data_IF_869532063836
#
_entry.id   IF_869532063836
#
_cell.length_a   1.000
_cell.length_b   1.000
_cell.length_c   1.000
_cell.angle_alpha   90.00
_cell.angle_beta   90.00
_cell.angle_gamma   90.00
#
_symmetry.space_group_name_H-M   'P 1'
#
loop_
_entity.id
_entity.type
_entity.pdbx_description
1 polymer ?
#
# COMPACT_ATOMS: atom_id res chain seq x y z
N UNK A 1 -71.08 45.80 6.80
CA UNK A 1 -70.75 46.85 7.87
C UNK A 1 -70.64 44.96 9.12
N UNK A 2 -70.01 45.30 9.45
CA UNK A 2 -69.33 44.20 10.51
C UNK A 2 -68.61 43.25 10.16
N UNK A 3 -66.86 43.40 10.86
CA UNK A 3 -66.40 42.23 11.10
C UNK A 3 -66.86 41.39 12.48
N UNK A 4 -66.07 40.32 12.52
CA UNK A 4 -65.58 40.25 13.81
C UNK A 4 -64.30 39.14 13.71
N UNK A 5 -63.52 39.64 14.26
CA UNK A 5 -63.03 38.67 15.27
C UNK A 5 -61.73 37.72 15.10
N UNK A 6 -60.49 38.00 14.74
CA UNK A 6 -59.74 37.04 15.14
C UNK A 6 -59.36 36.96 16.73
N UNK A 7 -58.80 35.59 16.46
CA UNK A 7 -58.15 35.04 18.19
C UNK A 7 -57.22 33.79 17.79
N UNK A 8 -55.93 34.32 17.65
CA UNK A 8 -54.74 33.53 17.65
C UNK A 8 -54.63 31.77 17.83
N UNK A 9 -54.44 31.04 17.01
CA UNK A 9 -53.22 29.98 17.42
C UNK A 9 -51.78 30.57 16.63
N UNK A 10 -51.11 30.30 17.26
CA UNK A 10 -49.14 30.11 16.40
C UNK A 10 -48.59 29.38 15.52
N UNK A 11 -47.89 29.89 15.02
CA UNK A 11 -47.39 28.66 14.29
C UNK A 11 -46.85 29.16 12.41
N UNK A 12 -46.12 29.59 11.72
CA UNK A 12 -45.67 30.08 10.76
C UNK A 12 -45.04 28.58 10.66
N UNK A 13 -44.91 27.99 9.30
CA UNK A 13 -43.16 28.06 8.68
C UNK A 13 -43.73 27.43 7.21
N UNK A 14 -43.05 28.65 6.24
CA UNK A 14 -42.53 28.44 4.83
C UNK A 14 -41.37 29.84 4.96
N UNK A 15 -39.92 29.68 4.68
CA UNK A 15 -39.69 28.52 3.75
C UNK A 15 -38.68 27.82 4.18
N UNK A 16 -38.48 26.39 4.12
CA UNK A 16 -37.21 25.58 3.87
C UNK A 16 -36.35 26.05 3.08
N UNK A 17 -35.69 26.91 2.82
CA UNK A 17 -34.55 27.38 2.66
C UNK A 17 -33.17 27.98 3.34
N UNK A 18 -32.14 27.50 3.44
CA UNK A 18 -31.08 28.42 4.24
C UNK A 18 -31.14 27.89 5.64
N UNK A 19 -30.13 27.01 6.30
CA UNK A 19 -29.03 27.11 7.66
C UNK A 19 -29.53 25.23 7.73
N UNK A 20 -28.62 24.94 7.01
CA UNK A 20 -27.06 24.60 7.73
C UNK A 20 -26.02 23.84 6.85
N UNK A 21 -25.67 24.62 6.23
CA UNK A 21 -24.52 24.62 5.20
C UNK A 21 -23.69 24.89 6.72
N UNK A 22 -22.89 24.17 7.51
CA UNK A 22 -21.95 24.63 8.74
C UNK A 22 -21.47 23.53 9.43
N UNK A 23 -21.86 22.14 9.23
CA UNK A 23 -21.02 21.61 9.79
C UNK A 23 -20.21 20.45 9.00
N UNK A 24 -19.49 21.04 8.81
CA UNK A 24 -18.43 19.46 7.82
C UNK A 24 -17.14 19.64 8.76
N UNK A 25 -16.62 17.96 9.13
CA UNK A 25 -15.54 17.80 9.62
C UNK A 25 -15.48 16.67 10.86
N UNK A 26 -16.79 17.01 12.00
CA UNK A 26 -16.59 16.17 13.07
C UNK A 26 -17.62 15.08 13.34
N UNK A 27 -18.49 14.70 12.17
CA UNK A 27 -19.90 13.89 12.74
C UNK A 27 -19.63 12.52 11.40
N UNK A 28 -18.96 11.37 12.34
CA UNK A 28 -19.40 9.97 11.91
C UNK A 28 -20.87 9.48 11.67
N UNK A 29 -21.63 9.75 10.90
CA UNK A 29 -23.13 9.67 9.97
C UNK A 29 -23.37 8.39 10.19
N UNK A 30 -24.52 8.16 11.28
CA UNK A 30 -24.91 6.94 10.86
C UNK A 30 -25.68 5.86 9.97
N UNK A 31 -24.97 6.67 8.50
CA UNK A 31 -25.70 6.27 7.71
C UNK A 31 -24.04 5.27 6.88
N UNK A 32 -22.97 5.74 7.55
CA UNK A 32 -21.59 4.70 7.31
C UNK A 32 -21.59 3.13 7.54
N UNK A 33 -23.03 2.15 7.76
CA UNK A 33 -22.90 0.89 7.87
C UNK A 33 -23.83 0.91 6.40
N UNK A 34 -24.35 1.75 5.96
CA UNK A 34 -25.36 1.70 5.15
C UNK A 34 -25.26 1.67 3.87
N UNK A 35 -24.24 2.73 3.20
CA UNK A 35 -23.25 3.20 2.06
C UNK A 35 -23.06 2.11 1.01
N UNK A 36 -22.96 0.75 2.00
CA UNK A 36 -22.18 -0.61 0.52
C UNK A 36 -23.44 -1.17 -0.17
N UNK A 37 -24.44 -0.33 0.54
CA UNK A 37 -25.88 -1.04 0.21
C UNK A 37 -26.54 -0.54 -0.81
N UNK A 38 -26.32 1.29 -0.75
CA UNK A 38 -26.57 1.93 -2.39
C UNK A 38 -25.49 1.91 -2.99
N UNK A 39 -24.10 1.78 -2.77
CA UNK A 39 -22.99 1.97 -3.54
C UNK A 39 -22.12 0.67 -3.34
N UNK A 40 -22.61 -0.33 -3.48
CA UNK A 40 -22.07 -1.88 -3.96
C UNK A 40 -20.66 -1.58 -4.63
N UNK A 41 -19.58 -1.71 -4.09
CA UNK A 41 -18.25 -1.71 -4.57
C UNK A 41 -18.59 -2.68 -5.69
N UNK A 42 -18.38 -1.84 -7.44
CA UNK A 42 -18.25 -2.95 -8.49
C UNK A 42 -17.76 -4.52 -8.30
N UNK A 43 -16.78 -4.41 -7.51
CA UNK A 43 -16.25 -5.89 -6.76
C UNK A 43 -16.51 -6.55 -5.74
N UNK A 44 -17.66 -6.79 -6.31
CA UNK A 44 -18.12 -7.72 -5.12
C UNK A 44 -17.86 -8.88 -4.60
N UNK A 45 -16.15 -9.38 -5.09
CA UNK A 45 -15.87 -10.67 -4.38
C UNK A 45 -14.26 -10.17 -3.79
N UNK A 46 -13.70 -8.74 -3.80
CA UNK A 46 -13.07 -8.11 -3.17
C UNK A 46 -11.70 -8.50 -3.87
N UNK A 47 -11.76 -8.99 -5.11
CA UNK A 47 -10.81 -9.09 -6.34
C UNK A 47 -11.24 -8.45 -7.06
N UNK A 48 -10.19 -7.54 -7.81
CA UNK A 48 -9.77 -6.58 -9.06
C UNK A 48 -9.57 -7.43 -9.90
N UNK A 49 -9.99 -7.85 -10.86
CA UNK A 49 -9.42 -8.62 -12.35
C UNK A 49 -8.33 -7.76 -13.01
N UNK A 50 -8.61 -6.69 -13.18
CA UNK A 50 -7.65 -5.71 -13.57
C UNK A 50 -6.14 -5.93 -13.20
N UNK A 51 -5.79 -6.44 -11.95
CA UNK A 51 -4.64 -6.56 -11.47
C UNK A 51 -4.14 -7.90 -11.37
N UNK A 52 -5.01 -8.99 -11.77
CA UNK A 52 -4.82 -10.08 -11.27
C UNK A 52 -3.57 -10.55 -12.90
N UNK A 53 -2.35 -11.38 -11.82
CA UNK A 53 -1.31 -11.71 -12.33
C UNK A 53 0.33 -11.32 -12.72
N UNK A 54 1.05 -11.20 -12.84
CA UNK A 54 2.48 -10.70 -12.90
C UNK A 54 2.59 -9.62 -13.39
N UNK A 55 3.01 -8.53 -12.32
CA UNK A 55 4.04 -7.21 -12.33
C UNK A 55 4.94 -7.42 -12.07
N UNK A 56 5.97 -6.72 -13.12
CA UNK A 56 7.22 -6.24 -12.29
C UNK A 56 7.11 -4.58 -11.88
N UNK A 57 7.93 -4.61 -10.36
CA UNK A 57 7.69 -3.33 -9.75
C UNK A 57 9.51 -2.59 -9.51
N UNK A 58 9.38 -1.54 -9.65
CA UNK A 58 10.74 -0.80 -9.40
C UNK A 58 10.31 0.54 -8.77
N UNK A 59 10.53 0.71 -7.59
CA UNK A 59 10.57 1.67 -6.52
C UNK A 59 11.84 1.81 -5.07
N UNK A 60 12.02 3.50 -4.88
CA UNK A 60 12.92 3.55 -3.98
C UNK A 60 12.15 4.96 -2.79
N UNK A 61 12.57 4.07 -1.54
CA UNK A 61 12.24 5.47 -1.08
C UNK A 61 13.04 5.83 0.47
N UNK A 62 13.18 6.80 1.09
CA UNK A 62 14.50 7.20 2.23
C UNK A 62 13.83 6.95 3.06
N UNK A 63 14.68 6.39 3.87
CA UNK A 63 14.53 5.68 5.39
C UNK A 63 15.92 6.53 6.02
N UNK A 64 15.69 7.59 6.87
CA UNK A 64 16.66 8.56 7.77
C UNK A 64 18.06 8.61 6.28
N UNK A 65 19.06 7.92 7.24
CA UNK A 65 20.23 8.16 6.55
C UNK A 65 20.53 6.82 5.18
N UNK A 66 19.75 6.44 4.81
CA UNK A 66 19.36 5.46 4.20
C UNK A 66 18.40 5.15 2.91
N UNK A 67 18.52 4.79 1.89
CA UNK A 67 17.38 4.68 0.57
C UNK A 67 17.69 3.07 0.78
N UNK A 68 16.13 2.61 0.62
CA UNK A 68 15.88 1.39 0.31
C UNK A 68 15.15 1.08 -1.09
N UNK A 69 15.81 0.94 -2.17
CA UNK A 69 15.81 0.29 -3.74
C UNK A 69 15.34 -1.14 -3.63
N UNK A 70 13.86 -1.31 -4.12
CA UNK A 70 13.20 -2.41 -4.17
C UNK A 70 12.75 -2.88 -5.76
N UNK A 71 13.67 -3.94 -6.62
CA UNK A 71 13.28 -4.21 -7.61
C UNK A 71 12.44 -5.88 -8.19
N UNK A 72 11.64 -6.06 -8.44
CA UNK A 72 10.69 -7.63 -8.01
C UNK A 72 9.26 -7.78 -9.25
N UNK A 73 8.73 -8.65 -9.33
CA UNK A 73 7.59 -8.96 -9.67
C UNK A 73 6.96 -9.61 -8.58
N UNK A 74 5.52 -9.31 -8.59
CA UNK A 74 4.55 -9.60 -8.08
C UNK A 74 3.53 -9.90 -8.52
N UNK A 75 2.59 -11.12 -8.45
CA UNK A 75 1.96 -12.23 -9.03
C UNK A 75 0.37 -11.78 -8.03
N UNK A 76 -0.29 -11.26 -8.63
CA UNK A 76 -1.46 -11.62 -7.91
C UNK A 76 -2.69 -12.81 -8.66
N UNK A 77 -2.89 -13.73 -7.61
CA UNK A 77 -3.74 -15.13 -8.08
C UNK A 77 -5.27 -14.46 -7.63
N UNK A 78 -5.96 -15.39 -8.39
CA UNK A 78 -7.36 -15.38 -8.65
C UNK A 78 -7.98 -16.19 -7.34
N UNK A 79 -7.35 -16.64 -5.87
CA UNK A 79 -7.71 -17.16 -5.07
C UNK A 79 -7.07 -16.09 -3.68
N UNK A 80 -7.12 -15.02 -4.27
CA UNK A 80 -6.53 -14.01 -3.25
C UNK A 80 -4.94 -14.22 -2.60
N UNK A 81 -4.37 -15.19 -3.16
CA UNK A 81 -3.05 -15.43 -2.45
C UNK A 81 -2.09 -14.48 -3.74
N UNK A 82 -0.83 -13.60 -3.33
CA UNK A 82 -0.24 -13.34 -3.67
C UNK A 82 1.43 -13.94 -3.59
N UNK A 83 2.25 -13.33 -4.72
CA UNK A 83 3.56 -13.70 -4.42
C UNK A 83 4.28 -12.64 -4.71
N UNK A 84 5.48 -12.50 -4.01
CA UNK A 84 6.51 -11.47 -4.50
C UNK A 84 8.23 -11.90 -4.54
N UNK A 85 8.88 -11.44 -5.20
CA UNK A 85 9.71 -12.23 -5.64
C UNK A 85 11.14 -10.59 -6.24
N UNK A 86 12.29 -10.41 -5.56
CA UNK A 86 12.72 -9.22 -5.80
C UNK A 86 14.35 -9.56 -5.32
N UNK A 87 15.13 -7.82 -5.59
CA UNK A 87 15.97 -7.44 -5.03
C UNK A 87 15.61 -6.51 -3.99
N UNK A 88 15.36 -6.36 -2.77
CA UNK A 88 15.99 -5.50 -1.64
C UNK A 88 16.96 -4.80 -1.46
N UNK A 89 17.71 -3.27 -1.62
CA UNK A 89 18.95 -2.86 -1.53
C UNK A 89 18.47 -1.73 -0.78
N UNK A 90 19.74 -1.80 0.29
CA UNK A 90 19.37 -0.91 1.39
C UNK A 90 21.18 0.30 1.57
N UNK A 91 20.66 1.28 1.21
CA UNK A 91 22.09 1.79 0.53
C UNK A 91 21.85 3.14 1.43
N UNK A 92 23.14 3.27 2.19
CA UNK A 92 23.72 4.98 2.93
C UNK A 92 23.77 6.16 2.20
N UNK A 93 23.18 7.25 2.39
CA UNK A 93 22.88 8.44 2.04
C UNK A 93 24.38 9.22 2.65
N UNK A 94 24.90 9.30 3.73
CA UNK A 94 25.82 9.37 4.34
C UNK A 94 26.63 10.06 3.93
N UNK A 95 27.47 11.16 4.04
CA UNK A 95 28.90 11.51 3.16
C UNK A 95 30.11 10.69 4.09
N UNK A 96 30.84 9.68 3.64
CA UNK A 96 31.97 8.65 3.89
C UNK A 96 31.82 7.58 3.25
N UNK A 97 32.21 6.54 3.41
CA UNK A 97 32.41 5.27 2.21
C UNK A 97 31.00 4.85 2.49
N UNK A 98 30.93 4.60 1.25
CA UNK A 98 29.27 3.90 0.54
C UNK A 98 29.33 2.83 0.98
N UNK A 99 27.69 2.39 1.55
CA UNK A 99 27.58 1.06 2.41
C UNK A 99 26.06 0.63 1.53
N UNK A 100 26.50 -0.14 1.11
CA UNK A 100 25.79 -1.10 -0.02
C UNK A 100 24.81 -2.72 0.50
N UNK A 101 23.53 -3.29 0.72
CA UNK A 101 23.49 -4.79 1.69
C UNK A 101 22.29 -4.31 0.49
N UNK A 102 22.24 -5.73 -0.13
CA UNK A 102 21.45 -6.56 -0.76
C UNK A 102 21.13 -7.93 -0.23
N UNK A 103 19.93 -7.78 -0.59
CA UNK A 103 18.82 -9.11 -0.08
C UNK A 103 18.13 -9.67 -1.27
N UNK A 104 17.91 -10.82 -1.09
CA UNK A 104 17.07 -11.89 -2.09
C UNK A 104 15.94 -11.98 -1.48
N UNK A 105 14.44 -11.34 -2.03
CA UNK A 105 13.21 -11.48 -1.40
C UNK A 105 12.09 -12.01 -2.03
N UNK A 106 11.95 -13.00 -1.26
CA UNK A 106 11.08 -14.31 -1.40
C UNK A 106 9.47 -14.49 -0.31
N UNK A 107 8.78 -13.33 -0.81
CA UNK A 107 7.10 -13.03 -0.09
C UNK A 107 6.14 -13.72 -0.47
N UNK A 108 5.16 -14.32 0.14
CA UNK A 108 3.35 -14.42 -0.03
C UNK A 108 2.84 -13.92 1.01
N UNK A 109 1.46 -13.70 0.64
CA UNK A 109 0.33 -13.58 1.60
C UNK A 109 -0.87 -13.47 0.79
N UNK A 110 -2.07 -12.65 1.17
CA UNK A 110 -3.33 -12.60 0.91
C UNK A 110 -3.17 -11.10 0.46
N UNK A 111 -4.10 -10.71 -0.70
CA UNK A 111 -4.42 -9.60 -1.23
C UNK A 111 -6.11 -9.51 -1.76
N UNK A 112 -6.39 -8.19 -1.47
CA UNK A 112 -8.13 -7.50 -1.85
C UNK A 112 -7.73 -6.53 -2.47
N UNK A 113 -8.74 -6.78 -3.52
CA UNK A 113 -8.97 -5.20 -3.87
C UNK A 113 -10.11 -4.87 -4.45
N UNK A 114 -10.52 -3.50 -4.23
CA UNK A 114 -11.51 -2.88 -4.77
C UNK A 114 -11.43 -1.90 -6.15
N UNK A 115 -12.00 -1.21 -6.93
CA UNK A 115 -11.67 -0.14 -8.23
C UNK A 115 -10.05 0.71 -7.77
N UNK A 116 -10.59 1.16 -6.30
CA UNK A 116 -9.66 1.97 -5.79
C UNK A 116 -8.60 1.95 -5.02
N UNK A 117 -8.63 0.62 -4.35
CA UNK A 117 -8.04 0.49 -3.60
C UNK A 117 -7.37 -1.01 -3.37
N UNK A 118 -6.36 -1.08 -3.02
CA UNK A 118 -5.62 -2.59 -2.54
C UNK A 118 -5.05 -2.58 -1.65
N UNK A 119 -5.32 -3.40 -0.94
CA UNK A 119 -4.81 -4.00 0.43
C UNK A 119 -4.06 -4.98 0.36
N UNK A 120 -2.67 -5.35 1.02
CA UNK A 120 -1.68 -6.39 1.03
C UNK A 120 -1.49 -7.04 1.86
N UNK A 121 -1.52 -8.36 3.04
CA UNK A 121 -1.13 -9.04 4.12
C UNK A 121 0.14 -9.89 3.88
N UNK A 122 1.01 -9.26 4.34
CA UNK A 122 2.39 -10.47 4.30
C UNK A 122 2.26 -11.55 5.80
N UNK A 123 2.38 -12.46 4.67
CA UNK A 123 2.06 -13.56 5.35
C UNK A 123 3.53 -14.59 5.82
N UNK A 124 4.33 -14.42 5.30
CA UNK A 124 5.68 -15.14 5.15
C UNK A 124 6.74 -14.30 3.95
N UNK A 125 7.72 -14.14 4.49
CA UNK A 125 9.24 -13.25 4.06
C UNK A 125 10.41 -14.42 4.36
N UNK A 126 11.20 -14.05 3.19
CA UNK A 126 12.37 -14.50 3.23
C UNK A 126 13.14 -13.13 2.99
N UNK A 127 13.90 -13.27 3.41
CA UNK A 127 15.31 -11.80 2.75
C UNK A 127 16.53 -12.39 2.69
N UNK A 128 17.22 -13.46 2.87
CA UNK A 128 18.59 -13.89 2.92
C UNK A 128 19.49 -12.64 2.42
N UNK A 129 20.61 -12.58 3.24
CA UNK A 129 21.65 -11.48 2.71
C UNK A 129 22.08 -11.95 1.61
N UNK A 130 22.98 -11.53 0.42
CA UNK A 130 23.10 -11.62 -0.69
C UNK A 130 24.49 -11.02 -0.45
N UNK A 131 24.94 -10.01 -0.96
CA UNK A 131 25.83 -9.24 -1.04
C UNK A 131 25.76 -7.76 -0.14
N UNK A 132 27.27 -7.68 0.37
CA UNK A 132 27.30 -6.32 1.35
C UNK A 132 28.78 -5.96 0.97
N UNK A 133 28.54 -4.46 -0.02
CA UNK A 133 29.59 -3.52 -0.82
C UNK A 133 29.83 -2.64 0.36
N UNK A 134 31.32 -2.49 0.55
CA UNK A 134 31.52 -1.56 1.31
C UNK A 134 33.24 -0.80 0.50
N UNK A 135 32.62 0.63 0.37
CA UNK A 135 33.14 1.50 -0.82
C UNK A 135 33.78 0.94 -2.10
N UNK A 136 34.80 0.16 -2.50
CA UNK A 136 35.32 -0.41 -3.24
C UNK A 136 34.57 -1.89 -3.07
N UNK A 137 34.83 -2.35 -2.39
CA UNK A 137 34.72 -3.91 -1.91
C UNK A 137 33.30 -4.58 -2.28
N UNK A 138 33.19 -5.63 -2.54
CA UNK A 138 32.50 -6.36 -2.15
C UNK A 138 31.87 -7.67 -1.30
N UNK A 139 31.44 -7.86 -0.62
CA UNK A 139 31.62 -9.37 0.00
C UNK A 139 30.07 -10.17 -0.18
N UNK A 140 30.24 -11.36 -0.69
CA UNK A 140 29.19 -12.55 -0.64
C UNK A 140 28.64 -12.82 0.87
N UNK A 141 27.44 -13.16 1.22
CA UNK A 141 27.24 -12.91 2.78
C UNK A 141 27.93 -14.35 3.02
N UNK A 142 28.19 -15.52 2.12
CA UNK A 142 29.10 -16.10 2.72
C UNK A 142 30.63 -16.23 3.32
N UNK A 143 31.42 -15.22 3.14
CA UNK A 143 32.49 -14.03 3.06
C UNK A 143 32.41 -13.68 4.72
N UNK A 144 31.09 -13.53 5.05
CA UNK A 144 31.17 -12.69 6.50
C UNK A 144 30.72 -13.66 7.22
N UNK A 145 31.56 -13.42 8.35
CA UNK A 145 31.69 -14.61 9.60
C UNK A 145 30.88 -14.29 10.20
N UNK A 146 29.53 -14.04 10.14
CA UNK A 146 28.20 -13.77 10.70
C UNK A 146 27.58 -14.78 11.59
N UNK A 147 27.37 -14.54 12.45
CA UNK A 147 26.70 -15.80 13.50
C UNK A 147 25.44 -16.40 12.62
N UNK A 148 25.05 -18.08 12.89
CA UNK A 148 24.35 -18.53 11.57
C UNK A 148 22.79 -18.06 12.41
N UNK A 149 22.70 -17.39 13.48
CA UNK A 149 21.18 -17.06 13.79
C UNK A 149 21.01 -15.36 13.76
N UNK A 150 22.42 -14.67 13.30
CA UNK A 150 21.92 -13.16 12.71
C UNK A 150 21.23 -12.89 12.29
N UNK A 151 19.76 -11.91 12.96
CA UNK A 151 18.93 -11.50 11.94
C UNK A 151 19.33 -10.87 10.64
N UNK A 152 20.79 -10.45 10.81
CA UNK A 152 21.46 -9.77 9.59
C UNK A 152 21.29 -11.06 8.47
N UNK A 153 21.32 -12.37 8.35
CA UNK A 153 21.54 -12.92 7.66
C UNK A 153 20.26 -13.26 7.08
N UNK A 154 19.17 -12.89 7.60
CA UNK A 154 17.44 -12.96 6.94
C UNK A 154 16.37 -11.73 7.59
N UNK A 155 16.39 -10.94 7.12
CA UNK A 155 15.37 -9.79 7.40
C UNK A 155 14.19 -9.92 7.04
N UNK A 156 13.95 -11.16 6.73
CA UNK A 156 12.23 -11.44 6.25
C UNK A 156 11.60 -11.38 7.01
N UNK A 157 11.62 -12.33 8.24
CA UNK A 157 10.82 -11.89 9.69
C UNK A 157 10.43 -11.21 10.19
N UNK A 158 11.32 -10.38 10.35
CA UNK A 158 11.18 -8.83 10.72
C UNK A 158 10.23 -7.92 9.73
N UNK A 159 10.05 -8.18 8.93
CA UNK A 159 8.87 -7.49 7.82
C UNK A 159 7.56 -8.39 8.27
N UNK A 160 7.93 -9.38 7.90
CA UNK A 160 6.72 -10.15 8.53
C UNK A 160 5.56 -9.38 9.81
N UNK A 161 6.10 -8.50 10.50
CA UNK A 161 5.72 -8.10 11.72
C UNK A 161 4.80 -6.79 11.20
N UNK A 162 5.29 -6.54 10.06
CA UNK A 162 4.53 -5.05 9.80
C UNK A 162 3.31 -5.54 8.33
N UNK A 163 2.11 -5.95 9.24
CA UNK A 163 1.76 -6.99 8.30
C UNK A 163 0.92 -6.44 7.19
N UNK A 164 0.34 -5.40 7.11
CA UNK A 164 -0.91 -4.69 6.28
C UNK A 164 -0.35 -3.50 5.72
N UNK A 165 -0.41 -3.51 4.47
CA UNK A 165 -0.41 -2.18 3.38
C UNK A 165 -1.44 -2.04 3.04
N UNK A 166 -1.71 -0.80 3.06
CA UNK A 166 -2.74 -0.43 2.06
C UNK A 166 -2.12 1.17 0.52
N UNK A 167 -2.84 -0.03 -0.38
CA UNK A 167 -2.83 1.05 -1.67
C UNK A 167 -4.19 1.70 -2.12
N UNK A 168 -3.77 3.28 -2.13
CA UNK A 168 -4.58 3.79 -3.08
C UNK A 168 -4.40 3.63 -4.85
N UNK A 169 -5.01 2.88 -5.51
CA UNK A 169 -4.91 2.27 -6.80
C UNK A 169 -5.00 4.02 -7.85
N UNK A 170 -4.74 4.33 -7.94
CA UNK A 170 -4.48 5.61 -8.89
C UNK A 170 -5.17 5.81 -10.51
N UNK A 171 -4.45 4.29 -11.46
CA UNK A 171 -4.92 4.33 -12.20
C UNK A 171 -4.68 2.42 -12.29
N UNK A 172 -5.19 1.76 -13.11
CA UNK A 172 -4.86 0.63 -14.10
C UNK A 172 -5.77 0.26 -15.68
N UNK A 173 -4.18 0.02 -16.37
CA UNK A 173 -4.83 -0.62 -17.53
C UNK A 173 -3.41 -1.72 -17.72
N UNK A 174 -4.31 -2.35 -19.10
CA UNK A 174 -3.77 -3.73 -19.28
C UNK A 174 -2.38 -3.78 -19.03
N UNK A 175 -1.42 -2.81 -19.24
CA UNK A 175 -0.20 -2.83 -19.26
C UNK A 175 0.45 -2.44 -18.10
N UNK A 176 -0.34 -1.68 -17.38
CA UNK A 176 0.33 -0.54 -16.17
C UNK A 176 -0.59 -0.12 -15.46
N UNK A 177 -0.22 -0.56 -13.52
CA UNK A 177 -1.18 0.11 -12.73
C UNK A 177 -0.02 0.98 -11.90
N UNK A 178 -0.91 2.21 -11.52
CA UNK A 178 0.11 3.10 -10.69
C UNK A 178 -0.98 3.16 -9.57
N UNK A 179 -0.43 2.63 -8.42
CA UNK A 179 -0.56 2.68 -7.08
C UNK A 179 0.15 3.45 -6.35
N UNK A 180 -0.82 4.43 -4.83
CA UNK A 180 -0.19 4.92 -3.70
C UNK A 180 -0.05 4.59 -2.55
N UNK A 181 0.78 4.83 -1.63
CA UNK A 181 0.70 4.29 -0.44
C UNK A 181 1.48 5.59 0.29
N UNK A 182 1.22 5.45 1.70
CA UNK A 182 2.01 6.08 2.63
C UNK A 182 2.94 5.29 3.29
N UNK A 183 4.15 5.56 3.49
CA UNK A 183 5.65 5.40 4.16
C UNK A 183 5.16 5.73 5.70
N UNK A 184 6.62 5.27 6.25
CA UNK A 184 6.89 4.97 7.66
C UNK A 184 6.38 6.74 8.16
N UNK A 185 7.23 7.51 7.60
CA UNK A 185 7.44 8.94 8.06
C UNK A 185 5.99 9.69 7.35
N UNK A 186 5.09 9.29 6.82
CA UNK A 186 3.72 10.57 6.06
C UNK A 186 4.06 10.61 5.20
N UNK A 187 5.57 10.02 4.63
CA UNK A 187 5.45 10.53 2.96
C UNK A 187 4.60 9.52 1.97
N UNK A 188 3.84 10.23 0.83
CA UNK A 188 3.19 9.12 -0.09
C UNK A 188 4.53 9.07 -1.12
N UNK A 189 4.03 7.81 -1.47
CA UNK A 189 5.17 7.50 -2.71
C UNK A 189 4.14 6.61 -3.59
N UNK A 190 4.51 6.66 -4.51
CA UNK A 190 4.09 5.95 -6.04
C UNK A 190 4.51 4.80 -6.61
N UNK A 191 4.15 3.52 -6.49
CA UNK A 191 4.76 2.54 -7.07
C UNK A 191 4.00 2.31 -8.57
N UNK A 192 4.74 2.33 -9.47
CA UNK A 192 4.53 1.79 -10.71
C UNK A 192 4.61 0.06 -11.13
N UNK A 193 3.76 -0.10 -11.69
CA UNK A 193 4.36 -1.93 -11.82
C UNK A 193 3.82 -1.80 -13.26
N UNK A 194 4.38 -2.88 -14.12
CA UNK A 194 4.64 -2.89 -15.27
C UNK A 194 4.03 -4.38 -15.20
N UNK A 195 2.95 -4.50 -16.90
CA UNK A 195 2.33 -5.84 -16.78
C UNK A 195 3.76 -6.64 -17.08
N UNK A 196 4.49 -7.88 -17.06
CA UNK A 196 5.23 -8.71 -16.51
C UNK A 196 5.19 -10.57 -17.31
N UNK A 197 5.36 -10.57 -18.41
CA UNK A 197 5.24 -12.44 -18.93
C UNK A 197 6.15 -13.41 -18.11
N UNK A 198 7.49 -12.58 -17.44
CA UNK A 198 8.51 -13.19 -16.99
C UNK A 198 7.70 -12.68 -15.45
N UNK A 199 8.74 -13.80 -14.57
CA UNK A 199 9.18 -13.51 -12.96
C UNK A 199 10.34 -13.01 -13.13
N UNK A 200 11.16 -12.26 -11.80
CA UNK A 200 11.94 -11.46 -11.79
C UNK A 200 13.00 -12.76 -11.30
N UNK A 201 13.83 -13.01 -11.94
CA UNK A 201 15.01 -13.96 -11.52
C UNK A 201 14.69 -15.37 -11.38
N UNK A 202 13.86 -15.85 -12.54
CA UNK A 202 13.79 -17.54 -12.87
C UNK A 202 13.68 -17.05 -14.31
#
# INVERSE_FOLDING_TARGET
>A
MRLPKIRSAWLAILPAFILIFGISEKSATILGPFLPYFFTPKTADGVNSALLGNWYEEFEYPDRDWVVHFKGTIEYFFNRAYRVTGVLEISSTVSGTPISIKYDYDGNGEWQATEKELVIKLLNAKAPLSTVTLGPRNFKASELNLAANSPALDIGPATVLAQLQKYDIHSISKDKAILKTTGLYGDTFTVVMIRSPKMYLR
#
